data_IF_950331618608
#
_entry.id   IF_950331618608
#
_cell.length_a   1.000
_cell.length_b   1.000
_cell.length_c   1.000
_cell.angle_alpha   90.00
_cell.angle_beta   90.00
_cell.angle_gamma   90.00
#
_symmetry.space_group_name_H-M   'P 1'
#
loop_
_entity.id
_entity.type
_entity.pdbx_description
1 polymer ?
#
# COMPACT_ATOMS: atom_id res chain seq x y z
N UNK A 1 -5.99 12.56 -1.67
CA UNK A 1 -5.93 11.88 -0.86
C UNK A 1 -6.29 10.20 -1.08
N UNK A 2 -6.04 9.03 -0.29
CA UNK A 2 -5.61 7.99 -0.96
C UNK A 2 -7.02 7.53 -1.09
N UNK A 3 -7.47 6.79 -2.49
CA UNK A 3 -8.65 6.22 -2.50
C UNK A 3 -8.66 5.07 -1.79
N UNK A 4 -10.00 4.62 -1.04
CA UNK A 4 -10.80 3.96 -0.55
C UNK A 4 -10.57 4.36 1.03
N UNK A 5 -10.02 5.15 1.31
CA UNK A 5 -10.23 5.88 2.89
C UNK A 5 -10.66 6.98 3.06
N UNK A 6 -12.08 6.64 3.62
CA UNK A 6 -12.90 7.87 3.91
C UNK A 6 -13.10 8.23 5.74
N UNK A 7 -13.60 9.23 5.88
CA UNK A 7 -13.53 10.13 6.89
C UNK A 7 -13.92 9.43 8.27
N UNK A 8 -14.51 8.37 7.91
CA UNK A 8 -14.33 7.06 8.97
C UNK A 8 -13.38 6.49 9.59
N UNK A 9 -12.92 5.81 8.14
CA UNK A 9 -11.58 5.33 8.32
C UNK A 9 -10.65 5.93 9.13
N UNK A 10 -10.14 7.28 8.04
CA UNK A 10 -9.14 8.11 8.31
C UNK A 10 -9.62 8.85 10.41
N UNK A 11 -10.60 8.79 10.52
CA UNK A 11 -10.80 9.54 11.84
C UNK A 11 -10.59 8.49 13.04
N UNK A 12 -10.85 7.08 12.70
CA UNK A 12 -10.61 5.63 13.63
C UNK A 12 -9.05 5.63 13.25
N UNK A 13 -8.52 5.31 12.35
CA UNK A 13 -7.36 5.62 12.19
C UNK A 13 -6.19 6.36 13.10
N UNK A 14 -6.75 7.99 13.04
CA UNK A 14 -5.80 9.10 14.17
C UNK A 14 -6.84 8.08 15.24
N UNK A 15 -7.72 7.81 15.91
CA UNK A 15 -7.95 8.07 17.31
C UNK A 15 -7.60 7.02 17.93
N UNK A 16 -7.22 5.19 16.61
CA UNK A 16 -6.81 4.49 17.61
C UNK A 16 -4.96 4.39 17.36
N UNK A 17 -4.51 5.07 16.19
CA UNK A 17 -2.97 5.13 16.18
C UNK A 17 -2.56 5.98 17.34
N UNK A 18 -2.90 7.25 17.26
CA UNK A 18 -2.49 8.16 18.45
C UNK A 18 -1.06 8.86 17.97
N UNK A 19 -0.16 8.75 18.07
CA UNK A 19 1.33 9.07 17.47
C UNK A 19 1.55 7.72 16.83
N UNK A 20 1.66 8.23 15.36
CA UNK A 20 2.34 7.24 14.27
C UNK A 20 3.48 6.89 14.86
N UNK A 21 4.53 7.85 15.47
CA UNK A 21 6.43 7.96 15.57
C UNK A 21 6.74 6.76 16.74
N UNK A 22 5.62 5.92 17.20
CA UNK A 22 5.61 5.20 18.32
C UNK A 22 6.31 3.91 17.18
N UNK A 23 5.93 3.69 16.30
CA UNK A 23 5.76 2.93 14.74
C UNK A 23 6.92 2.84 14.35
N UNK A 24 8.24 2.10 14.26
CA UNK A 24 9.47 2.44 13.37
C UNK A 24 9.66 2.57 12.02
N UNK A 25 8.22 1.72 11.39
CA UNK A 25 8.63 1.98 10.56
C UNK A 25 6.44 1.34 9.86
N UNK A 26 6.37 2.01 8.58
CA UNK A 26 4.87 1.22 8.37
C UNK A 26 4.69 -0.39 8.07
N UNK A 27 5.72 -1.13 8.27
CA UNK A 27 5.47 -2.40 8.30
C UNK A 27 5.19 -2.85 9.70
N UNK A 28 5.43 -1.94 10.99
CA UNK A 28 5.12 -2.57 12.16
C UNK A 28 3.84 -2.07 12.40
N UNK A 29 3.51 -1.09 11.67
CA UNK A 29 1.76 -0.83 11.78
C UNK A 29 1.09 -1.74 11.26
N UNK A 30 1.33 -2.13 9.82
CA UNK A 30 0.78 -3.07 9.16
C UNK A 30 0.51 -4.55 9.92
N UNK A 31 1.76 -4.84 11.07
CA UNK A 31 1.61 -5.96 11.79
C UNK A 31 0.46 -5.80 12.93
N UNK A 32 0.98 -4.75 13.44
CA UNK A 32 -0.15 -4.73 14.63
C UNK A 32 -1.95 -4.31 14.30
N UNK A 33 -1.80 -3.85 12.88
CA UNK A 33 -3.45 -3.86 12.34
C UNK A 33 -3.73 -5.30 11.60
N UNK A 34 -2.96 -6.13 11.73
CA UNK A 34 -3.03 -8.04 11.79
C UNK A 34 -3.04 -7.95 10.16
N UNK A 35 -2.90 -7.20 9.66
CA UNK A 35 -2.59 -7.19 7.55
C UNK A 35 -1.35 -8.29 7.18
N UNK A 36 -0.58 -8.47 8.35
CA UNK A 36 0.44 -9.07 8.04
C UNK A 36 0.42 -10.88 7.98
N UNK A 37 0.82 -11.88 7.19
CA UNK A 37 0.63 -13.37 7.21
C UNK A 37 1.14 -13.87 8.90
N UNK A 38 0.83 -14.74 9.20
CA UNK A 38 1.58 -15.66 9.82
C UNK A 38 2.79 -15.91 9.82
N UNK A 39 3.83 -16.19 10.50
CA UNK A 39 5.15 -16.70 10.30
C UNK A 39 4.97 -18.20 11.42
N UNK A 40 5.26 -19.20 10.51
CA UNK A 40 5.60 -20.24 11.80
C UNK A 40 7.12 -20.80 10.89
N UNK A 41 7.88 -20.30 12.11
CA UNK A 41 9.26 -21.03 10.95
C UNK A 41 9.85 -21.98 12.54
N UNK A 42 10.61 -22.86 12.18
CA UNK A 42 11.10 -24.28 13.20
C UNK A 42 12.13 -24.19 12.03
N UNK A 43 13.37 -24.71 12.80
CA UNK A 43 14.64 -25.28 12.55
C UNK A 43 15.34 -25.15 10.84
N UNK A 44 15.07 -23.55 10.62
CA UNK A 44 15.64 -22.95 9.32
C UNK A 44 15.07 -23.45 8.24
N UNK A 45 12.94 -23.51 8.62
CA UNK A 45 11.71 -23.50 7.30
C UNK A 45 11.28 -22.47 8.29
N UNK A 46 10.98 -21.71 6.94
CA UNK A 46 10.03 -20.66 7.45
C UNK A 46 8.70 -20.93 6.64
N UNK A 47 7.37 -21.09 7.25
CA UNK A 47 6.23 -20.88 6.36
C UNK A 47 5.48 -20.01 6.48
N UNK A 48 4.49 -19.09 5.33
CA UNK A 48 3.76 -17.77 5.73
C UNK A 48 2.51 -18.50 5.55
N UNK A 49 1.69 -18.14 6.61
CA UNK A 49 0.33 -18.89 6.84
C UNK A 49 -0.56 -17.48 6.45
N UNK A 50 -2.14 -17.50 6.97
CA UNK A 50 -3.17 -16.81 6.47
C UNK A 50 -2.76 -15.27 7.61
N UNK A 51 -3.52 -14.45 7.34
CA UNK A 51 -3.05 -12.88 8.06
C UNK A 51 -3.35 -13.30 9.44
N UNK A 52 -2.63 -12.72 10.45
CA UNK A 52 -2.14 -12.74 11.29
C UNK A 52 -3.53 -12.49 12.44
N UNK A 53 -4.63 -11.70 11.55
CA UNK A 53 -5.78 -11.09 12.35
C UNK A 53 -5.50 -10.74 13.71
N UNK A 54 -4.18 -10.44 14.08
CA UNK A 54 -3.97 -9.64 15.60
C UNK A 54 -4.56 -8.31 15.54
N UNK A 55 -4.19 -7.29 16.76
CA UNK A 55 -4.78 -5.77 17.01
C UNK A 55 -6.49 -5.43 16.54
N UNK A 56 -6.85 -4.78 16.30
CA UNK A 56 -8.39 -4.24 16.29
C UNK A 56 -8.52 -5.02 14.56
N UNK A 57 -9.93 -5.28 14.81
CA UNK A 57 -10.85 -5.95 13.95
C UNK A 57 -11.71 -4.87 13.52
N UNK A 58 -12.32 -3.24 14.18
CA UNK A 58 -12.74 -2.74 13.50
C UNK A 58 -11.83 -1.36 12.53
N UNK A 59 -10.74 -1.32 12.84
CA UNK A 59 -10.06 -0.41 11.73
C UNK A 59 -9.42 -1.43 10.45
N UNK A 60 -8.79 -3.26 11.00
CA UNK A 60 -9.60 -4.26 9.66
C UNK A 60 -10.16 -4.08 8.89
N UNK A 61 -11.52 -4.15 9.33
CA UNK A 61 -12.89 -4.21 8.64
C UNK A 61 -12.53 -2.71 7.83
N UNK A 62 -12.59 -1.65 8.43
CA UNK A 62 -12.80 -0.25 7.73
C UNK A 62 -11.68 -0.18 6.26
N UNK A 63 -10.41 -0.98 6.46
CA UNK A 63 -9.34 -1.02 5.54
C UNK A 63 -9.63 -1.95 4.68
N UNK A 64 -10.17 -3.01 5.52
CA UNK A 64 -11.02 -3.65 4.02
C UNK A 64 -11.69 -3.58 2.66
N UNK A 65 -12.79 -3.21 3.74
CA UNK A 65 -13.78 -2.34 2.87
C UNK A 65 -13.17 -1.37 2.08
N UNK A 66 -12.57 -0.21 2.10
CA UNK A 66 -11.81 0.63 1.54
C UNK A 66 -10.85 0.07 0.43
N UNK A 67 -10.18 -0.95 0.47
CA UNK A 67 -9.86 -1.87 -0.18
C UNK A 67 -10.40 -2.27 -1.17
N UNK A 68 -11.70 -2.68 -1.14
CA UNK A 68 -12.74 -3.28 -1.68
C UNK A 68 -13.11 -2.06 -2.85
N UNK A 69 -13.72 -0.85 -1.81
CA UNK A 69 -13.98 0.33 -2.90
C UNK A 69 -12.89 1.11 -4.16
N UNK A 70 -11.77 0.68 -3.55
CA UNK A 70 -10.42 1.06 -4.29
C UNK A 70 -10.20 -0.16 -5.20
N UNK A 71 -10.56 -1.49 -5.47
CA UNK A 71 -10.49 -1.99 -6.21
C UNK A 71 -11.74 -1.87 -7.22
N UNK A 72 -12.75 -1.65 -6.96
CA UNK A 72 -13.59 -1.50 -7.86
C UNK A 72 -13.26 -0.50 -8.82
N UNK A 73 -12.99 0.92 -7.88
CA UNK A 73 -12.37 2.76 -8.80
C UNK A 73 -11.47 1.82 -9.61
N UNK A 74 -10.73 1.05 -9.33
CA UNK A 74 -9.61 0.44 -10.06
C UNK A 74 -10.18 -0.11 -11.44
N UNK A 75 -11.21 -1.02 -11.48
CA UNK A 75 -11.61 -1.68 -12.18
C UNK A 75 -12.19 -0.37 -13.82
N UNK A 76 -13.13 0.34 -12.71
CA UNK A 76 -14.03 1.41 -13.58
C UNK A 76 -13.17 2.62 -14.66
N UNK A 77 -12.17 2.97 -13.78
CA UNK A 77 -11.15 3.82 -14.33
C UNK A 77 -10.96 3.52 -15.90
N UNK A 78 -10.46 4.33 -17.43
CA UNK A 78 -9.84 4.13 -18.22
C UNK A 78 -8.47 3.80 -18.13
N UNK A 79 -7.39 2.79 -18.81
CA UNK A 79 -6.47 2.52 -18.50
C UNK A 79 -5.41 3.88 -18.87
N UNK A 80 -5.66 4.79 -19.59
CA UNK A 80 -5.19 5.86 -19.94
C UNK A 80 -5.39 7.10 -19.04
N UNK A 81 -5.79 7.02 -17.87
CA UNK A 81 -6.35 7.44 -16.68
C UNK A 81 -6.44 6.98 -15.29
N UNK A 82 -5.54 5.91 -15.34
CA UNK A 82 -5.25 5.13 -14.64
C UNK A 82 -4.34 5.61 -13.49
N UNK A 83 -4.14 5.89 -12.32
CA UNK A 83 -2.80 6.03 -11.08
C UNK A 83 -1.91 4.66 -11.51
N UNK A 84 -0.55 5.07 -11.03
CA UNK A 84 0.00 3.88 -11.17
C UNK A 84 -0.22 2.70 -10.17
N UNK A 85 -1.09 3.16 -8.99
CA UNK A 85 -1.61 2.62 -8.00
C UNK A 85 -2.35 1.38 -8.13
N UNK A 86 -3.87 2.47 -9.11
CA UNK A 86 -4.48 1.60 -9.79
C UNK A 86 -4.25 0.57 -10.94
N UNK A 87 -3.10 0.92 -11.36
CA UNK A 87 -2.42 -0.30 -12.29
C UNK A 87 -1.46 -1.35 -12.06
N UNK A 88 -0.95 -1.37 -10.51
CA UNK A 88 -0.85 -2.53 -9.35
C UNK A 88 -1.72 -2.67 -9.79
N UNK A 89 -3.19 -2.16 -8.70
CA UNK A 89 -4.27 -2.97 -8.47
C UNK A 89 -4.82 -3.97 -9.48
N UNK A 90 -4.91 -3.70 -10.73
CA UNK A 90 -5.04 -4.21 -11.68
C UNK A 90 -4.06 -5.58 -11.86
N UNK A 91 -3.27 -5.63 -12.23
CA UNK A 91 -2.05 -6.30 -12.33
C UNK A 91 -2.29 -7.31 -10.89
N UNK A 92 -2.22 -6.67 -9.78
CA UNK A 92 -2.47 -7.59 -8.57
C UNK A 92 -4.21 -8.72 -8.77
N UNK A 93 -4.89 -7.91 -9.08
CA UNK A 93 -5.99 -9.15 -9.31
C UNK A 93 -5.92 -9.79 -10.14
N UNK A 94 -5.38 -9.45 -11.55
CA UNK A 94 -5.21 -10.54 -12.53
C UNK A 94 -4.38 -12.01 -11.76
N UNK A 95 -3.39 -12.03 -11.02
CA UNK A 95 -2.64 -12.99 -10.36
C UNK A 95 -3.26 -13.62 -9.31
N UNK A 96 -4.27 -13.12 -8.41
CA UNK A 96 -4.36 -13.60 -7.36
C UNK A 96 -5.86 -13.32 -6.94
N UNK A 97 -6.09 -14.66 -5.78
CA UNK A 97 -7.38 -14.73 -5.45
C UNK A 97 -8.18 -13.24 -4.93
N UNK A 98 -9.48 -12.70 -5.22
CA UNK A 98 -10.10 -11.39 -4.45
C UNK A 98 -9.79 -11.40 -2.95
N UNK A 99 -9.42 -12.16 -2.08
CA UNK A 99 -9.40 -11.95 -0.78
C UNK A 99 -7.91 -11.84 -0.41
N UNK A 100 -6.82 -12.34 -1.26
CA UNK A 100 -5.36 -11.78 -0.84
C UNK A 100 -4.97 -10.27 -1.88
N UNK A 101 -5.96 -9.94 -3.10
CA UNK A 101 -5.70 -8.56 -3.23
C UNK A 101 -6.58 -7.86 -2.57
N UNK A 102 -7.04 -7.63 -1.79
CA UNK A 102 -8.01 -6.74 -0.51
C UNK A 102 -7.24 -6.47 0.46
N UNK A 103 -6.37 -7.77 0.74
CA UNK A 103 -5.54 -7.87 1.98
C UNK A 103 -4.29 -6.97 1.70
N UNK A 104 -3.71 -6.93 0.31
CA UNK A 104 -2.40 -6.69 -0.11
C UNK A 104 -3.02 -4.94 -0.58
N UNK A 105 -4.12 -4.57 -1.08
CA UNK A 105 -4.11 -3.03 -0.98
C UNK A 105 -4.31 -2.48 0.59
N UNK A 106 -5.35 -3.18 1.20
CA UNK A 106 -5.55 -2.71 2.36
C UNK A 106 -3.86 -2.51 3.27
N UNK A 107 -2.53 -3.47 2.81
CA UNK A 107 -1.46 -3.12 4.15
C UNK A 107 -1.00 -1.95 3.01
N UNK A 108 -1.08 -1.93 1.82
CA UNK A 108 -0.50 -0.59 0.58
C UNK A 108 -1.14 0.83 1.73
N UNK A 109 -2.35 0.86 1.45
CA UNK A 109 -2.89 1.64 2.65
C UNK A 109 -2.36 2.26 3.76
N UNK A 110 -2.04 1.20 4.89
CA UNK A 110 -1.56 1.18 6.09
C UNK A 110 -0.42 1.91 6.00
N UNK A 111 0.44 1.50 4.77
CA UNK A 111 1.77 1.91 5.11
C UNK A 111 1.90 3.64 4.38
N UNK A 112 1.30 3.66 3.74
CA UNK A 112 0.59 5.29 3.32
C UNK A 112 0.12 6.32 4.44
N UNK A 113 -0.84 5.49 4.94
CA UNK A 113 -1.58 5.75 6.02
C UNK A 113 -0.63 6.22 7.69
N UNK A 114 0.68 5.49 7.31
CA UNK A 114 1.57 5.80 8.57
C UNK A 114 2.43 6.61 8.13
N UNK A 115 2.99 7.00 6.73
CA UNK A 115 4.07 7.67 6.29
C UNK A 115 3.43 9.13 6.08
N UNK A 116 2.33 9.57 6.05
CA UNK A 116 1.39 10.49 6.10
C UNK A 116 1.07 10.93 7.80
N UNK A 117 0.82 10.01 8.17
CA UNK A 117 0.52 10.31 10.17
C UNK A 117 2.18 10.49 10.83
N UNK A 118 3.20 9.89 10.40
CA UNK A 118 4.63 10.02 11.25
C UNK A 118 5.49 11.42 10.36
N UNK A 119 5.10 11.43 8.75
CA UNK A 119 5.77 12.85 8.77
C UNK A 119 4.69 13.88 8.80
N UNK A 120 3.80 14.02 9.07
CA UNK A 120 2.30 15.13 8.90
C UNK A 120 2.27 15.63 7.24
N UNK A 121 2.53 15.09 6.67
CA UNK A 121 2.46 15.24 5.15
C UNK A 121 1.01 14.67 4.85
N UNK A 122 0.98 15.31 3.84
CA UNK A 122 -0.43 15.07 2.46
C UNK A 122 -0.21 14.29 2.00
N UNK A 123 -1.51 13.47 1.30
CA UNK A 123 -0.86 12.36 0.28
C UNK A 123 -0.66 12.79 -0.77
N UNK A 124 0.43 12.82 -1.49
CA UNK A 124 0.98 12.51 -2.77
C UNK A 124 1.05 11.18 -3.71
N UNK A 125 0.36 11.41 -4.99
CA UNK A 125 0.61 10.17 -5.55
C UNK A 125 1.64 9.94 -6.49
N UNK A 126 2.76 11.22 -6.28
CA UNK A 126 3.52 11.34 -7.38
C UNK A 126 4.69 11.19 -6.79
N UNK A 127 4.49 10.93 -5.53
CA UNK A 127 6.05 10.75 -4.33
C UNK A 127 6.94 9.83 -4.93
N UNK A 128 6.72 9.17 -5.09
CA UNK A 128 7.75 7.70 -5.80
C UNK A 128 8.19 8.60 -6.78
N UNK A 129 8.21 9.63 -7.82
CA UNK A 129 9.06 10.35 -8.95
C UNK A 129 10.01 11.09 -7.67
N UNK A 130 9.85 11.36 -6.39
CA UNK A 130 11.18 11.76 -5.72
C UNK A 130 11.80 10.60 -5.51
N UNK A 131 11.33 9.93 -4.89
CA UNK A 131 12.50 8.90 -4.89
C UNK A 131 14.12 8.71 -5.52
N UNK A 132 14.70 8.48 -4.71
CA UNK A 132 16.59 8.55 -5.44
C UNK A 132 16.57 7.76 -6.33
N UNK A 133 15.94 6.65 -6.20
CA UNK A 133 16.49 5.40 -7.41
C UNK A 133 15.37 5.86 -8.40
N UNK A 134 14.62 6.67 -8.48
CA UNK A 134 13.62 7.12 -9.45
C UNK A 134 14.60 7.89 -10.43
N UNK A 135 15.19 9.16 -9.30
CA UNK A 135 15.46 10.31 -10.00
C UNK A 135 17.30 10.15 -10.48
N UNK A 136 17.78 8.45 -10.26
CA UNK A 136 18.40 8.28 -11.22
C UNK A 136 19.16 8.34 -12.33
N UNK A 137 19.46 9.37 -12.91
CA UNK A 137 19.95 9.70 -13.97
C UNK A 137 20.27 8.03 -14.93
N UNK A 138 19.24 7.93 -16.01
CA UNK A 138 19.84 6.86 -16.64
C UNK A 138 21.43 7.36 -17.52
N UNK A 139 22.63 6.35 -17.00
CA UNK A 139 23.81 6.19 -17.23
C UNK A 139 24.07 6.40 -18.50
N UNK A 140 24.43 7.22 -18.75
CA UNK A 140 25.38 7.41 -20.24
C UNK A 140 25.42 6.80 -21.53
N UNK A 141 24.59 5.31 -21.45
CA UNK A 141 24.75 4.59 -22.89
C UNK A 141 22.70 5.13 -23.10
N UNK A 142 22.39 6.22 -22.97
CA UNK A 142 20.89 6.20 -23.45
C UNK A 142 20.52 7.20 -24.90
N UNK A 143 22.57 8.00 -25.34
CA UNK A 143 22.33 9.41 -25.77
C UNK A 143 23.19 8.28 -27.19
N UNK A 144 22.55 7.20 -28.00
CA UNK A 144 23.56 7.53 -29.35
C UNK A 144 22.36 7.24 -30.48
N UNK A 145 20.52 7.00 -30.29
CA UNK A 145 20.28 6.48 -31.38
C UNK A 145 18.95 7.85 -32.00
N UNK A 146 19.37 9.40 -31.59
CA UNK A 146 18.96 10.33 -31.75
C UNK A 146 19.70 11.15 -32.25
N UNK A 147 20.85 10.48 -33.18
CA UNK A 147 21.91 11.28 -33.98
C UNK A 147 21.66 10.82 -35.77
N UNK A 148 21.26 9.62 -36.13
CA UNK A 148 20.89 9.05 -37.55
C UNK A 148 19.80 8.97 -38.08
N UNK A 149 18.79 10.29 -38.22
CA UNK A 149 17.81 10.75 -38.76
C UNK A 149 17.52 12.01 -39.70
#
# INVERSE_FOLDING_TARGET
>A
AIIGIGPITADAMVASVGSAREFKNGRQLAAWLGLVPTQHSSGGHTRLGTISCRGDAYLRTLLIQGARSSLQRAKVVSAEKSTPEQIWIRQLACRLPFGKVLVAIANKHARQLWAMLAHEETYDADAWLQHPMVQRPAGKYAITVSAMA
#
